data_IF_083657874666
#
_entry.id   IF_083657874666
#
_cell.length_a   1.000
_cell.length_b   1.000
_cell.length_c   1.000
_cell.angle_alpha   90.00
_cell.angle_beta   90.00
_cell.angle_gamma   90.00
#
_symmetry.space_group_name_H-M   'P 1'
#
loop_
_entity.id
_entity.type
_entity.pdbx_description
1 polymer ?
#
# COMPACT_ATOMS: atom_id res chain seq x y z
N UNK A 1 26.81 -3.37 -4.76
CA UNK A 1 26.11 -2.02 -4.60
C UNK A 1 24.95 -2.36 -3.66
N UNK A 2 24.17 -3.79 -3.42
CA UNK A 2 23.29 -4.43 -2.30
C UNK A 2 24.03 -3.49 -1.31
N UNK A 3 25.22 -3.44 -0.12
CA UNK A 3 25.28 -3.23 0.88
C UNK A 3 25.18 -1.53 1.17
N UNK A 4 25.47 -1.17 -0.15
CA UNK A 4 25.19 0.50 -0.29
C UNK A 4 23.52 0.75 0.10
N UNK A 5 22.84 -0.06 -0.48
CA UNK A 5 21.07 0.22 -0.76
C UNK A 5 21.12 -0.49 0.31
N UNK A 6 21.33 -1.38 1.41
CA UNK A 6 20.70 -1.98 2.67
C UNK A 6 21.69 -0.92 3.85
N UNK A 7 22.63 -0.20 3.89
CA UNK A 7 23.27 0.79 4.39
C UNK A 7 22.49 2.30 4.60
N UNK A 8 21.46 2.89 3.33
CA UNK A 8 20.95 3.47 2.95
C UNK A 8 19.59 3.36 3.62
N UNK A 9 19.29 2.39 3.45
CA UNK A 9 17.67 1.76 4.17
C UNK A 9 17.50 1.65 5.59
N UNK A 10 18.71 0.84 6.10
CA UNK A 10 19.20 1.45 7.50
C UNK A 10 18.97 2.60 7.86
N UNK A 11 19.69 3.29 7.58
CA UNK A 11 19.64 4.91 7.84
C UNK A 11 18.25 5.53 7.70
N UNK A 12 17.54 4.94 6.55
CA UNK A 12 16.41 5.75 6.65
C UNK A 12 15.17 4.81 7.69
N UNK A 13 15.22 3.87 7.72
CA UNK A 13 14.74 2.91 9.42
C UNK A 13 15.05 4.05 10.29
N UNK A 14 16.50 4.17 10.67
CA UNK A 14 17.00 4.87 11.96
C UNK A 14 16.33 6.14 12.34
N UNK A 15 16.26 6.84 10.98
CA UNK A 15 15.86 8.32 10.94
C UNK A 15 14.55 8.74 10.99
N UNK A 16 13.57 7.75 10.71
CA UNK A 16 12.17 7.64 11.01
C UNK A 16 11.80 6.90 11.97
N UNK A 17 12.55 5.72 12.78
CA UNK A 17 12.29 5.53 14.07
C UNK A 17 12.69 7.06 15.52
N UNK A 18 14.00 7.37 14.99
CA UNK A 18 14.20 8.57 15.70
C UNK A 18 13.16 10.20 15.62
N UNK A 19 12.56 10.11 14.47
CA UNK A 19 11.17 10.92 14.49
C UNK A 19 10.37 10.90 14.90
N UNK A 20 10.06 9.30 14.81
CA UNK A 20 8.64 8.76 15.78
C UNK A 20 9.05 9.00 17.47
N UNK A 21 10.27 8.65 17.64
CA UNK A 21 10.48 8.86 19.30
C UNK A 21 10.18 10.60 19.56
N UNK A 22 10.93 11.13 18.16
CA UNK A 22 11.11 12.47 19.05
C UNK A 22 9.79 13.04 18.79
N UNK A 23 8.71 13.06 18.53
CA UNK A 23 7.19 13.39 18.55
C UNK A 23 6.73 13.17 19.57
N UNK A 24 6.97 11.78 19.99
CA UNK A 24 6.23 11.26 21.28
C UNK A 24 7.28 11.72 21.95
N UNK A 25 8.02 12.30 22.84
CA UNK A 25 9.09 12.34 23.48
C UNK A 25 8.39 13.16 24.53
N UNK A 26 7.44 13.85 24.40
CA UNK A 26 6.76 14.62 25.58
C UNK A 26 5.74 13.89 26.50
N UNK A 27 5.64 12.60 25.76
CA UNK A 27 4.81 11.92 26.80
C UNK A 27 5.59 10.95 27.80
N UNK A 28 6.79 11.03 28.17
CA UNK A 28 7.82 10.31 28.69
C UNK A 28 7.59 11.75 30.17
N UNK A 29 7.40 12.62 29.68
CA UNK A 29 7.42 13.48 31.23
C UNK A 29 5.73 14.19 31.06
N UNK A 30 4.82 13.68 30.31
CA UNK A 30 3.00 13.79 31.39
C UNK A 30 2.66 13.01 31.60
N UNK A 31 2.10 13.12 32.38
CA UNK A 31 0.72 12.07 33.19
C UNK A 31 -0.46 13.00 33.04
N UNK A 32 -0.63 12.13 32.01
CA UNK A 32 -2.08 12.64 31.26
C UNK A 32 -3.65 12.79 32.35
N UNK A 33 -3.31 11.72 33.64
CA UNK A 33 -4.45 11.79 34.60
C UNK A 33 -4.03 12.66 35.53
N UNK A 34 -3.15 13.32 35.96
CA UNK A 34 -3.17 14.21 36.90
C UNK A 34 -2.57 15.45 36.04
N UNK A 35 -2.67 15.12 35.07
CA UNK A 35 -1.30 16.64 34.78
C UNK A 35 -0.69 17.62 35.37
N UNK A 36 0.38 16.06 35.63
CA UNK A 36 1.81 16.64 36.34
C UNK A 36 3.03 16.19 35.49
N UNK A 37 4.05 16.69 36.03
CA UNK A 37 4.98 16.38 35.47
C UNK A 37 5.96 15.33 35.68
N UNK A 38 5.70 13.95 35.54
CA UNK A 38 6.21 12.89 35.77
C UNK A 38 6.80 12.07 34.67
N UNK A 39 7.52 11.18 35.11
CA UNK A 39 8.52 10.11 34.38
C UNK A 39 7.73 8.82 33.72
N UNK A 40 6.93 9.13 33.36
CA UNK A 40 6.05 7.91 33.18
C UNK A 40 6.38 7.19 31.54
N UNK A 41 7.47 5.59 31.39
CA UNK A 41 7.80 5.26 30.22
C UNK A 41 6.95 4.82 29.43
N UNK A 42 5.98 4.14 30.27
CA UNK A 42 4.77 3.16 29.72
C UNK A 42 3.91 3.73 28.45
N UNK A 43 3.82 5.21 28.94
CA UNK A 43 2.84 6.21 28.77
C UNK A 43 3.44 6.59 27.13
N UNK A 44 4.69 6.86 27.32
CA UNK A 44 5.44 6.93 25.82
C UNK A 44 5.39 5.37 25.07
N UNK A 45 5.79 4.67 25.46
CA UNK A 45 5.11 2.74 24.27
C UNK A 45 4.02 3.45 23.75
N UNK A 46 3.10 3.37 24.91
CA UNK A 46 1.57 3.11 24.37
C UNK A 46 1.75 3.90 23.35
N UNK A 47 1.83 5.77 23.46
CA UNK A 47 1.62 6.59 22.03
C UNK A 47 2.88 5.91 21.36
N UNK A 48 3.43 5.68 21.07
CA UNK A 48 4.21 5.32 19.70
C UNK A 48 3.94 4.33 19.10
N UNK A 49 3.14 3.12 19.83
CA UNK A 49 2.29 2.31 19.75
C UNK A 49 1.62 2.99 18.84
N UNK A 50 0.41 3.37 19.46
CA UNK A 50 -0.95 4.37 19.22
C UNK A 50 -0.10 5.18 17.47
N UNK A 51 0.84 6.36 17.71
CA UNK A 51 1.57 6.88 16.32
C UNK A 51 1.38 5.41 15.06
N UNK A 52 2.15 4.82 15.34
CA UNK A 52 2.52 3.91 14.57
C UNK A 52 1.37 3.28 13.74
N UNK A 53 0.08 2.98 14.56
CA UNK A 53 -1.22 2.17 14.41
C UNK A 53 -1.42 3.27 13.31
N UNK A 54 -1.86 4.32 14.01
CA UNK A 54 -2.43 5.62 12.74
C UNK A 54 -1.95 5.99 12.28
N UNK A 55 -0.39 5.89 11.85
CA UNK A 55 0.21 6.11 10.30
C UNK A 55 0.21 4.90 9.69
N UNK A 56 -0.38 3.23 10.32
CA UNK A 56 -0.47 2.19 9.35
C UNK A 56 -1.69 2.55 8.33
N UNK A 57 -2.74 3.18 9.21
CA UNK A 57 -4.51 3.39 8.66
C UNK A 57 -4.16 4.59 7.55
N UNK A 58 -3.52 4.90 6.99
CA UNK A 58 -3.34 5.67 5.86
C UNK A 58 -4.63 6.26 5.23
N UNK A 59 -6.01 5.05 4.81
CA UNK A 59 -6.95 5.44 4.95
C UNK A 59 -8.10 6.29 5.75
N UNK A 60 -8.00 6.81 7.06
CA UNK A 60 -8.36 6.87 7.94
C UNK A 60 -7.79 8.47 8.10
N UNK A 61 -6.55 9.27 7.78
CA UNK A 61 -6.52 10.61 7.68
C UNK A 61 -7.31 11.40 6.97
N UNK A 62 -8.45 11.73 8.14
CA UNK A 62 -9.04 13.16 7.10
C UNK A 62 -8.86 14.16 7.92
N UNK A 63 -8.98 15.57 7.05
CA UNK A 63 -9.05 16.74 7.28
C UNK A 63 -10.82 17.56 7.36
N UNK A 64 -10.91 17.70 8.88
CA UNK A 64 -12.42 18.95 8.50
C UNK A 64 -12.06 20.21 7.40
N UNK A 65 -12.61 20.49 6.54
CA UNK A 65 -12.88 21.49 5.60
C UNK A 65 -14.13 22.11 6.03
N UNK A 66 -13.77 22.97 6.66
CA UNK A 66 -15.39 23.83 6.87
C UNK A 66 -15.42 24.95 5.69
N UNK A 67 -16.90 24.64 5.31
CA UNK A 67 -16.79 25.21 4.67
C UNK A 67 -18.30 26.04 4.64
N UNK A 68 -18.88 27.00 3.56
CA UNK A 68 -20.05 27.60 3.75
C UNK A 68 -21.00 27.01 4.21
N UNK A 69 -21.09 25.45 4.11
CA UNK A 69 -22.28 24.50 3.38
C UNK A 69 -22.05 23.68 4.79
N UNK A 70 -21.10 24.04 5.78
CA UNK A 70 -20.82 22.82 7.18
C UNK A 70 -19.54 22.22 6.94
N UNK A 71 -19.24 21.72 8.47
CA UNK A 71 -17.86 21.00 8.10
C UNK A 71 -18.19 19.29 7.39
N UNK A 72 -17.38 19.29 6.16
CA UNK A 72 -17.11 18.30 5.47
C UNK A 72 -15.74 17.67 6.33
N UNK A 73 -15.89 16.03 6.42
CA UNK A 73 -14.15 15.61 6.53
C UNK A 73 -14.05 14.88 5.22
N UNK A 74 -12.76 15.07 4.64
CA UNK A 74 -11.88 14.85 3.45
C UNK A 74 -11.01 14.16 3.86
N UNK A 75 -10.86 13.13 3.11
CA UNK A 75 -9.33 11.86 3.26
C UNK A 75 -8.30 12.87 3.04
N UNK A 76 -7.16 13.06 3.98
CA UNK A 76 -5.97 13.31 3.51
C UNK A 76 -4.99 12.76 2.23
N UNK A 77 -5.25 12.04 1.62
CA UNK A 77 -4.95 11.01 0.74
C UNK A 77 -6.32 10.17 -0.44
N UNK A 78 -6.72 11.12 -0.73
CA UNK A 78 -7.61 10.71 -1.84
C UNK A 78 -7.39 8.83 -2.21
N UNK A 79 -8.27 8.17 -2.02
CA UNK A 79 -8.48 7.15 -3.17
C UNK A 79 -8.17 6.64 -4.27
N UNK A 80 -7.07 7.52 -4.59
CA UNK A 80 -6.70 7.23 -6.01
C UNK A 80 -6.37 5.35 -6.29
N UNK A 81 -6.08 4.54 -5.47
CA UNK A 81 -5.62 3.86 -5.48
C UNK A 81 -7.04 2.79 -5.98
N UNK A 82 -7.97 2.79 -5.29
CA UNK A 82 -9.46 2.17 -5.55
C UNK A 82 -9.30 2.02 -7.36
N UNK A 83 -9.36 3.34 -8.38
CA UNK A 83 -9.87 3.29 -9.51
C UNK A 83 -8.70 2.14 -10.34
N UNK A 84 -7.67 2.46 -10.02
CA UNK A 84 -6.12 1.54 -10.54
C UNK A 84 -6.39 0.34 -9.89
N UNK A 85 -6.37 -0.76 -9.04
CA UNK A 85 -6.66 -1.77 -8.40
C UNK A 85 -7.82 -2.20 -9.00
N UNK A 86 -8.70 -1.77 -9.38
CA UNK A 86 -9.69 -2.62 -10.44
C UNK A 86 -9.56 -2.35 -12.03
N UNK A 87 -9.06 -2.00 -12.04
CA UNK A 87 -8.19 -1.16 -13.85
C UNK A 87 -7.28 -2.61 -13.49
N UNK A 88 -6.26 -2.40 -12.62
CA UNK A 88 -5.26 -3.71 -12.41
C UNK A 88 -6.45 -5.11 -12.50
N UNK A 89 -6.84 -5.32 -11.93
CA UNK A 89 -7.42 -6.38 -11.74
C UNK A 89 -7.98 -7.26 -13.08
N UNK A 90 -9.05 -6.30 -13.66
CA UNK A 90 -9.52 -6.51 -15.03
C UNK A 90 -8.40 -7.22 -15.94
N UNK A 91 -7.37 -6.41 -15.69
CA UNK A 91 -5.52 -6.61 -17.11
C UNK A 91 -5.39 -7.82 -16.82
N UNK A 92 -5.64 -8.09 -15.43
CA UNK A 92 -4.70 -9.19 -15.03
C UNK A 92 -5.62 -10.13 -15.23
N UNK A 93 -7.06 -10.31 -15.06
CA UNK A 93 -7.89 -11.47 -15.32
C UNK A 93 -8.08 -12.01 -16.66
N UNK A 94 -8.17 -10.67 -17.33
CA UNK A 94 -7.94 -10.99 -18.96
C UNK A 94 -6.52 -11.13 -19.60
N UNK A 95 -5.59 -10.89 -19.50
CA UNK A 95 -4.45 -11.75 -19.24
C UNK A 95 -4.27 -13.11 -19.40
N UNK A 96 -4.82 -13.98 -17.92
CA UNK A 96 -5.06 -14.79 -17.60
C UNK A 96 -5.66 -15.80 -18.53
N UNK A 97 -7.08 -15.31 -19.17
CA UNK A 97 -8.20 -15.82 -19.87
C UNK A 97 -7.36 -15.97 -21.16
N UNK A 98 -6.85 -14.83 -21.89
CA UNK A 98 -6.21 -15.10 -22.98
C UNK A 98 -5.05 -16.26 -23.34
N UNK A 99 -4.43 -16.11 -22.14
CA UNK A 99 -3.39 -16.99 -22.16
C UNK A 99 -4.18 -18.67 -21.68
N UNK A 100 -4.53 -19.03 -20.98
CA UNK A 100 -6.03 -19.87 -21.09
C UNK A 100 -5.89 -20.66 -22.37
N UNK A 101 -6.44 -19.42 -23.48
CA UNK A 101 -7.25 -19.86 -23.92
C UNK A 101 -6.56 -20.36 -25.39
N UNK A 102 -5.04 -19.24 -25.38
CA UNK A 102 -3.84 -19.44 -26.40
C UNK A 102 -3.40 -20.48 -26.45
N UNK A 103 -2.99 -21.45 -25.01
CA UNK A 103 -2.44 -22.76 -24.56
C UNK A 103 -4.05 -23.99 -24.74
N UNK A 104 -4.89 -23.78 -24.95
CA UNK A 104 -5.68 -24.95 -25.28
C UNK A 104 -5.58 -24.47 -27.23
N UNK A 105 -6.10 -23.51 -27.41
CA UNK A 105 -5.75 -23.37 -29.13
C UNK A 105 -4.25 -23.87 -29.71
N UNK A 106 -3.13 -23.66 -28.61
CA UNK A 106 -1.79 -24.30 -29.56
C UNK A 106 -2.03 -25.51 -29.76
N UNK A 107 -2.29 -26.26 -28.08
CA UNK A 107 -2.46 -27.82 -27.86
C UNK A 107 -3.27 -28.54 -29.06
N UNK A 108 -4.72 -28.19 -29.71
CA UNK A 108 -5.51 -28.47 -30.36
C UNK A 108 -5.09 -28.40 -31.88
N UNK A 109 -3.86 -27.23 -31.59
CA UNK A 109 -3.17 -26.77 -33.45
C UNK A 109 -2.46 -28.29 -33.11
N UNK A 110 -1.68 -28.32 -32.35
CA UNK A 110 -0.28 -29.53 -32.46
C UNK A 110 -1.19 -30.80 -32.77
N UNK A 111 -2.39 -30.89 -31.98
CA UNK A 111 -2.86 -32.39 -32.44
C UNK A 111 -3.42 -32.68 -33.82
N UNK A 112 -3.75 -31.09 -34.31
CA UNK A 112 -4.10 -31.12 -35.51
C UNK A 112 -3.42 -31.60 -36.52
N UNK A 113 -4.77 -32.19 -37.92
CA UNK A 113 -3.87 -33.12 -38.83
C UNK A 113 -3.20 -32.04 -39.62
N UNK A 114 -1.54 -31.90 -40.74
CA UNK A 114 -1.26 -31.16 -41.56
C UNK A 114 -2.61 -30.50 -43.12
N UNK A 115 -3.46 -30.61 -42.87
CA UNK A 115 -4.41 -30.14 -43.91
C UNK A 115 -4.94 -28.73 -42.73
N UNK A 116 -5.36 -28.83 -42.00
CA UNK A 116 -5.62 -28.15 -41.25
C UNK A 116 -4.35 -27.35 -40.95
N UNK A 117 -3.69 -27.62 -40.42
CA UNK A 117 -2.23 -26.98 -40.36
C UNK A 117 -1.73 -26.09 -41.40
N UNK A 118 -2.17 -26.30 -43.05
CA UNK A 118 -1.53 -25.70 -43.84
C UNK A 118 -2.25 -24.50 -44.18
N UNK A 119 -3.70 -24.71 -43.92
CA UNK A 119 -4.86 -23.96 -44.28
C UNK A 119 -4.73 -22.66 -42.90
N UNK A 120 -4.16 -23.02 -41.78
CA UNK A 120 -4.42 -21.78 -40.98
C UNK A 120 -2.95 -21.06 -41.30
N UNK A 121 -1.77 -21.61 -41.46
CA UNK A 121 -0.67 -21.16 -41.94
C UNK A 121 -0.32 -20.57 -43.26
N UNK A 122 -1.35 -20.47 -44.30
CA UNK A 122 -1.52 -19.67 -45.41
C UNK A 122 -2.95 -18.88 -45.52
N UNK A 123 -3.31 -18.64 -44.13
CA UNK A 123 -4.35 -17.29 -43.95
C UNK A 123 -3.63 -16.30 -42.89
N UNK A 124 -2.74 -16.42 -42.62
CA UNK A 124 -2.08 -15.31 -41.79
C UNK A 124 -0.67 -14.88 -42.96
#
# INVERSE_FOLDING_TARGET
MLRKISHILFQLLAIFIAILCLINAPFLFINMKENSISFEPFQFINHVGGTLKELSLLQSLSFEQISLSGTRTLPLFPTVFEPYTYSFAILFAAFFLALFIATVILYVYFLSSKQLKDKIEVGF
#
